data_IF_428508801057
#
_entry.id   IF_428508801057
#
_cell.length_a   1.000
_cell.length_b   1.000
_cell.length_c   1.000
_cell.angle_alpha   90.00
_cell.angle_beta   90.00
_cell.angle_gamma   90.00
#
_symmetry.space_group_name_H-M   'P 1'
#
loop_
_entity.id
_entity.type
_entity.pdbx_description
1 polymer ?
#
# COMPACT_ATOMS: atom_id res chain seq x y z
N UNK A 1 -5.91 -33.57 -29.50
CA UNK A 1 -4.91 -32.51 -28.77
C UNK A 1 -4.65 -31.42 -29.01
N UNK A 2 -4.99 -30.87 -30.44
CA UNK A 2 -4.87 -29.54 -31.08
C UNK A 2 -5.63 -28.76 -30.24
N UNK A 3 -7.24 -29.19 -30.33
CA UNK A 3 -8.42 -28.27 -29.95
C UNK A 3 -8.70 -28.12 -28.28
N UNK A 4 -7.80 -28.81 -27.70
CA UNK A 4 -7.79 -28.92 -25.90
C UNK A 4 -6.38 -28.04 -25.80
N UNK A 5 -5.47 -27.47 -26.22
CA UNK A 5 -4.07 -26.82 -26.93
C UNK A 5 -4.82 -25.34 -27.16
N UNK A 6 -5.48 -25.70 -28.07
CA UNK A 6 -6.28 -24.33 -28.24
C UNK A 6 -7.47 -23.45 -27.57
N UNK A 7 -8.07 -24.48 -26.75
CA UNK A 7 -8.75 -23.82 -25.63
C UNK A 7 -8.32 -23.18 -24.32
N UNK A 8 -6.87 -24.02 -24.10
CA UNK A 8 -6.61 -23.48 -22.94
C UNK A 8 -5.46 -22.19 -23.21
N UNK A 9 -4.85 -21.97 -24.34
CA UNK A 9 -4.02 -20.55 -25.04
C UNK A 9 -5.36 -19.79 -24.52
N UNK A 10 -6.84 -20.02 -26.05
CA UNK A 10 -7.55 -18.70 -25.47
C UNK A 10 -8.18 -18.47 -23.74
N UNK A 11 -8.21 -19.41 -23.39
CA UNK A 11 -8.88 -19.13 -22.03
C UNK A 11 -7.45 -18.58 -20.70
N UNK A 12 -6.39 -18.47 -21.37
CA UNK A 12 -5.38 -18.38 -20.82
C UNK A 12 -5.23 -16.80 -20.93
N UNK A 13 -5.25 -16.19 -22.53
CA UNK A 13 -5.24 -15.30 -23.22
C UNK A 13 -6.54 -14.38 -22.59
N UNK A 14 -7.66 -15.19 -22.63
CA UNK A 14 -8.91 -13.97 -22.13
C UNK A 14 -8.80 -13.52 -20.87
N UNK A 15 -8.20 -14.84 -19.71
CA UNK A 15 -7.60 -14.18 -17.86
C UNK A 15 -6.98 -12.93 -18.00
N UNK A 16 -5.78 -12.95 -18.92
CA UNK A 16 -4.74 -12.24 -18.91
C UNK A 16 -5.23 -10.89 -19.07
N UNK A 17 -6.21 -10.92 -20.22
CA UNK A 17 -6.69 -9.43 -21.43
C UNK A 17 -8.04 -9.05 -20.15
N UNK A 18 -8.21 -9.79 -19.35
CA UNK A 18 -8.87 -9.56 -17.92
C UNK A 18 -9.22 -8.95 -17.06
N UNK A 19 -7.55 -9.19 -16.82
CA UNK A 19 -6.88 -8.78 -15.52
C UNK A 19 -6.15 -7.34 -15.70
N UNK A 20 -5.89 -7.20 -16.91
CA UNK A 20 -4.71 -6.34 -17.64
C UNK A 20 -6.15 -5.30 -17.50
N UNK A 21 -7.18 -5.17 -17.81
CA UNK A 21 -8.28 -4.42 -18.01
C UNK A 21 -8.92 -3.86 -16.54
N UNK A 22 -8.51 -4.62 -15.37
CA UNK A 22 -9.24 -4.79 -13.84
C UNK A 22 -7.87 -3.57 -13.79
N UNK A 23 -6.56 -3.57 -13.67
CA UNK A 23 -5.66 -2.74 -13.25
C UNK A 23 -6.01 -1.24 -13.96
N UNK A 24 -6.10 -1.13 -15.23
CA UNK A 24 -6.49 -0.23 -16.04
C UNK A 24 -7.53 0.78 -15.94
N UNK A 25 -8.47 0.11 -15.16
CA UNK A 25 -9.95 0.54 -14.73
C UNK A 25 -9.91 1.17 -13.66
N UNK A 26 -9.00 1.06 -12.22
CA UNK A 26 -8.63 1.08 -11.47
C UNK A 26 -7.96 2.39 -11.43
N UNK A 27 -6.86 1.92 -12.11
CA UNK A 27 -5.85 3.37 -12.23
C UNK A 27 -6.96 4.45 -13.21
N UNK A 28 -7.27 4.33 -14.10
CA UNK A 28 -8.31 5.44 -14.78
C UNK A 28 -9.59 6.12 -13.61
N UNK A 29 -10.11 5.09 -13.09
CA UNK A 29 -10.87 5.91 -11.41
C UNK A 29 -9.91 7.05 -10.45
N UNK A 30 -8.49 6.18 -10.43
CA UNK A 30 -7.82 7.08 -9.76
C UNK A 30 -7.21 8.76 -10.04
N UNK A 31 -6.99 8.08 -11.29
CA UNK A 31 -6.21 9.29 -12.18
C UNK A 31 -7.46 10.09 -12.91
N UNK A 32 -8.59 9.87 -12.54
CA UNK A 32 -9.91 10.78 -12.72
C UNK A 32 -9.77 11.38 -11.55
N UNK A 33 -9.83 11.04 -10.35
CA UNK A 33 -9.85 12.02 -9.42
C UNK A 33 -11.46 12.64 -9.10
N UNK A 34 -11.94 11.42 -9.63
CA UNK A 34 -13.86 11.18 -9.54
C UNK A 34 -13.72 11.00 -8.31
N UNK A 35 -14.94 11.68 -6.96
CA UNK A 35 -15.77 11.24 -5.71
C UNK A 35 -16.37 10.73 -6.10
N UNK A 36 -16.88 9.79 -7.13
CA UNK A 36 -18.43 9.37 -7.34
C UNK A 36 -18.75 8.19 -7.17
N UNK A 37 -17.41 7.70 -6.83
CA UNK A 37 -17.20 5.80 -6.36
C UNK A 37 -16.40 5.92 -5.26
N UNK A 38 -15.99 4.56 -4.55
CA UNK A 38 -14.96 4.94 -3.41
C UNK A 38 -14.11 3.28 -4.14
N UNK A 39 -12.76 4.11 -3.40
CA UNK A 39 -11.69 2.82 -3.64
C UNK A 39 -11.61 2.28 -3.06
N UNK A 40 -11.67 0.79 -2.84
CA UNK A 40 -11.32 -0.46 -1.55
C UNK A 40 -10.26 -0.82 -1.47
N UNK A 41 -9.63 -0.28 0.15
CA UNK A 41 -7.91 -0.85 -0.08
C UNK A 41 -7.60 -2.04 1.14
N UNK A 42 -7.26 -2.96 1.14
CA UNK A 42 -6.73 -4.10 2.00
C UNK A 42 -5.58 -3.68 2.81
N UNK A 43 -5.20 -3.25 4.02
CA UNK A 43 -4.31 -2.64 4.67
C UNK A 43 -3.68 -4.29 5.30
N UNK A 44 -2.06 -4.64 4.73
CA UNK A 44 -1.32 -5.42 4.18
C UNK A 44 -2.07 -6.49 4.32
N UNK A 45 -2.40 -6.53 2.87
CA UNK A 45 -3.50 -7.60 2.53
C UNK A 45 -4.79 -7.78 3.59
N UNK A 46 -5.24 -9.20 2.98
CA UNK A 46 -6.22 -9.94 3.96
C UNK A 46 -5.81 -10.45 5.20
N UNK A 47 -5.69 -9.47 6.16
CA UNK A 47 -4.57 -9.61 7.54
C UNK A 47 -5.72 -10.58 8.43
N UNK A 48 -6.54 -10.61 8.30
CA UNK A 48 -7.57 -10.93 9.49
C UNK A 48 -7.73 -12.79 9.38
N UNK A 49 -7.79 -12.86 8.27
CA UNK A 49 -7.49 -14.54 7.90
C UNK A 49 -5.84 -14.96 7.48
N UNK A 50 -5.16 -14.35 7.31
CA UNK A 50 -3.87 -14.70 6.87
C UNK A 50 -2.98 -13.72 7.41
N UNK A 51 -1.75 -14.60 7.74
CA UNK A 51 -0.19 -13.28 8.31
C UNK A 51 -0.36 -12.01 7.03
N UNK A 52 -0.63 -10.57 7.86
CA UNK A 52 -0.61 -9.35 7.34
C UNK A 52 1.06 -9.57 6.44
N UNK A 53 1.08 -8.86 5.39
CA UNK A 53 2.01 -8.91 4.22
C UNK A 53 2.50 -9.92 4.00
N UNK A 54 1.55 -11.02 3.82
CA UNK A 54 1.64 -12.53 2.92
C UNK A 54 1.22 -13.07 1.58
N UNK A 55 1.99 -13.27 0.89
CA UNK A 55 1.18 -13.99 -0.23
C UNK A 55 0.04 -14.09 -0.14
N UNK A 56 -0.70 -14.94 0.55
CA UNK A 56 -1.67 -15.59 0.65
C UNK A 56 -3.08 -14.52 1.19
N UNK A 57 -2.45 -12.83 1.84
CA UNK A 57 -3.65 -12.56 2.32
C UNK A 57 -3.22 -11.28 1.31
N UNK A 58 -2.82 -11.39 0.51
CA UNK A 58 -2.82 -10.77 -0.56
C UNK A 58 -3.84 -10.91 -1.98
N UNK A 59 -3.45 -12.52 -2.06
CA UNK A 59 -4.44 -13.53 -3.18
C UNK A 59 -5.29 -13.47 -2.72
N UNK A 60 -6.35 -13.49 -1.12
CA UNK A 60 -7.16 -13.04 -1.04
C UNK A 60 -7.85 -11.93 -0.90
N UNK A 61 -7.30 -10.75 -0.77
CA UNK A 61 -7.54 -9.59 -0.96
C UNK A 61 -8.24 -9.30 -2.59
N UNK A 62 -7.09 -10.10 -3.51
CA UNK A 62 -7.62 -9.97 -5.10
C UNK A 62 -8.80 -10.66 -5.22
N UNK A 63 -9.42 -11.74 -4.25
CA UNK A 63 -10.27 -13.07 -4.63
C UNK A 63 -11.61 -11.77 -4.30
N UNK A 64 -11.02 -11.15 -2.90
CA UNK A 64 -12.58 -10.20 -2.54
C UNK A 64 -13.09 -9.40 -2.94
N UNK A 65 -12.24 -9.09 -4.16
CA UNK A 65 -12.11 -7.78 -5.71
C UNK A 65 -12.03 -6.33 -4.83
N UNK A 66 -10.88 -6.42 -3.87
CA UNK A 66 -11.06 -5.18 -3.06
C UNK A 66 -9.95 -4.39 -4.73
N UNK A 67 -9.82 -3.12 -4.42
CA UNK A 67 -9.10 -2.42 -6.03
C UNK A 67 -7.56 -2.33 -5.59
N UNK A 68 -7.21 -1.82 -4.23
CA UNK A 68 -6.03 -1.45 -3.95
C UNK A 68 -5.39 -2.91 -2.45
N UNK A 69 -4.04 -3.22 -2.92
CA UNK A 69 -3.63 -3.50 -1.96
C UNK A 69 -2.84 -2.83 -1.15
N UNK A 70 -2.66 -2.53 0.33
CA UNK A 70 -1.45 -1.85 0.76
C UNK A 70 -0.20 -3.05 1.57
N UNK A 71 0.66 -2.57 1.19
CA UNK A 71 2.08 -3.52 1.33
C UNK A 71 2.94 -2.50 2.26
N UNK A 72 3.86 -2.79 3.03
CA UNK A 72 5.24 -2.63 3.47
C UNK A 72 6.37 -2.93 3.00
N UNK A 73 7.50 -2.25 3.14
CA UNK A 73 8.31 -2.68 2.30
C UNK A 73 9.72 -2.69 3.32
N UNK A 74 10.52 -3.70 3.79
CA UNK A 74 12.05 -3.56 4.24
C UNK A 74 13.12 -4.34 3.28
N UNK A 75 14.30 -3.88 3.77
CA UNK A 75 15.36 -4.37 3.28
C UNK A 75 16.18 -4.98 4.45
N UNK A 76 16.57 -6.12 3.58
CA UNK A 76 17.80 -7.13 4.25
C UNK A 76 19.04 -6.59 4.43
N UNK A 77 20.09 -6.94 5.14
CA UNK A 77 21.05 -6.88 4.99
C UNK A 77 22.01 -6.89 3.99
N UNK A 78 21.43 -7.94 3.35
CA UNK A 78 22.23 -8.63 1.43
C UNK A 78 21.24 -7.64 0.59
N UNK A 79 20.34 -7.11 1.06
CA UNK A 79 19.90 -5.74 -0.05
C UNK A 79 18.49 -6.48 -0.61
N UNK A 80 17.69 -7.61 -0.06
CA UNK A 80 16.93 -8.28 -0.58
C UNK A 80 15.64 -7.07 -0.02
N UNK A 81 14.26 -6.31 -1.02
CA UNK A 81 13.13 -6.14 -0.43
C UNK A 81 12.33 -7.02 -0.51
N UNK A 82 11.92 -7.01 1.24
CA UNK A 82 10.73 -7.81 1.76
C UNK A 82 9.54 -7.17 2.08
N UNK A 83 8.48 -7.83 2.49
CA UNK A 83 7.33 -7.73 2.78
C UNK A 83 7.02 -7.80 4.04
N UNK A 84 7.47 -6.42 5.29
CA UNK A 84 7.51 -6.39 6.37
C UNK A 84 6.98 -5.17 6.75
N UNK A 85 5.86 -5.00 8.20
CA UNK A 85 6.15 -3.74 8.44
C UNK A 85 7.15 -3.37 9.85
N UNK A 86 7.37 -4.10 10.44
CA UNK A 86 8.08 -3.55 12.10
C UNK A 86 9.57 -4.00 10.58
N UNK A 87 10.33 -2.83 12.03
CA UNK A 87 11.59 -3.28 11.37
C UNK A 87 12.38 -4.17 12.45
N UNK A 88 11.56 -4.87 12.92
CA UNK A 88 12.62 -5.68 13.16
C UNK A 88 10.95 -7.36 12.91
N UNK A 89 11.99 -8.68 13.38
CA UNK A 89 10.98 -9.73 12.98
C UNK A 89 10.52 -10.30 14.03
N UNK A 90 10.61 -9.32 15.17
CA UNK A 90 10.26 -10.27 16.20
C UNK A 90 8.25 -10.54 16.53
N UNK A 91 7.34 -9.96 16.16
CA UNK A 91 5.65 -9.64 15.86
C UNK A 91 5.65 -10.67 14.90
N UNK A 92 5.68 -10.64 13.98
CA UNK A 92 5.35 -11.58 12.66
C UNK A 92 5.87 -12.36 12.06
N UNK A 93 6.92 -13.29 12.65
CA UNK A 93 8.00 -14.08 11.97
C UNK A 93 8.25 -14.47 13.48
N UNK A 94 8.52 -16.13 13.56
CA UNK A 94 9.38 -17.25 14.18
C UNK A 94 10.85 -16.30 14.57
N UNK A 95 11.33 -15.56 13.84
CA UNK A 95 12.57 -15.08 14.08
C UNK A 95 12.78 -13.85 14.92
N UNK A 96 13.91 -13.11 15.18
CA UNK A 96 14.19 -12.17 16.12
C UNK A 96 15.36 -11.11 15.51
N UNK A 97 15.47 -10.57 16.01
CA UNK A 97 16.42 -9.19 15.53
C UNK A 97 16.02 -8.20 14.34
N UNK A 98 16.35 -6.88 13.91
CA UNK A 98 16.18 -6.12 12.61
C UNK A 98 16.27 -6.75 11.37
N UNK A 99 15.67 -6.57 10.61
CA UNK A 99 15.42 -7.03 9.12
C UNK A 99 16.77 -6.73 8.10
N UNK A 100 16.98 -5.16 8.94
CA UNK A 100 18.56 -4.51 8.09
C UNK A 100 20.03 -5.70 8.97
N UNK A 101 19.19 -6.38 10.16
CA UNK A 101 20.80 -6.75 10.41
C UNK A 101 21.03 -8.38 10.00
N UNK A 102 19.97 -9.05 9.44
CA UNK A 102 19.84 -10.40 8.77
C UNK A 102 19.96 -10.48 7.36
N UNK A 103 20.12 -11.54 6.77
CA UNK A 103 20.30 -11.89 5.25
C UNK A 103 18.59 -12.79 5.06
N UNK A 104 18.76 -12.60 3.68
CA UNK A 104 17.60 -12.81 3.05
C UNK A 104 17.43 -14.46 3.01
N UNK A 105 19.02 -15.40 3.20
CA UNK A 105 18.72 -16.56 3.56
C UNK A 105 18.45 -17.15 5.20
N UNK A 106 19.08 -16.32 5.66
CA UNK A 106 18.04 -16.34 7.21
C UNK A 106 16.62 -15.87 7.42
N UNK A 107 16.00 -15.18 6.43
CA UNK A 107 14.71 -15.27 7.13
C UNK A 107 13.67 -15.75 5.94
N UNK A 108 14.45 -16.50 5.05
CA UNK A 108 14.06 -18.06 4.36
C UNK A 108 13.46 -18.84 5.21
N UNK A 109 13.90 -18.97 6.40
CA UNK A 109 13.69 -20.27 6.95
C UNK A 109 12.74 -19.80 8.01
N UNK A 110 12.22 -18.40 8.00
CA UNK A 110 11.20 -18.43 9.03
C UNK A 110 10.06 -18.49 8.46
N UNK A 111 9.17 -18.82 9.77
CA UNK A 111 7.49 -18.50 9.49
C UNK A 111 6.90 -17.30 9.22
N UNK A 112 5.87 -16.45 9.07
CA UNK A 112 4.69 -15.48 9.65
C UNK A 112 4.09 -16.20 10.97
N UNK A 113 3.95 -15.05 11.53
CA UNK A 113 2.59 -15.27 12.82
C UNK A 113 1.48 -14.61 12.43
N UNK A 114 -0.21 -15.21 12.67
CA UNK A 114 -0.85 -14.55 12.17
C UNK A 114 -1.46 -13.33 13.31
N UNK A 115 -2.46 -13.16 13.20
CA UNK A 115 -3.02 -11.48 14.32
C UNK A 115 -2.80 -11.79 16.05
N UNK A 116 -2.93 -13.39 16.23
CA UNK A 116 -2.53 -14.22 17.63
C UNK A 116 -1.35 -14.05 17.62
N UNK A 117 -0.16 -14.11 17.20
CA UNK A 117 0.82 -14.69 17.12
C UNK A 117 1.02 -16.18 17.34
N UNK A 118 -0.01 -16.81 16.41
CA UNK A 118 0.58 -18.43 16.33
C UNK A 118 1.44 -18.66 15.09
N UNK A 119 2.15 -19.28 14.82
CA UNK A 119 3.40 -19.46 13.70
C UNK A 119 2.37 -20.06 12.83
N UNK A 120 2.46 -19.77 11.58
CA UNK A 120 1.78 -20.32 10.79
C UNK A 120 2.57 -20.81 9.60
N UNK A 121 1.97 -21.45 8.73
CA UNK A 121 2.42 -22.25 7.54
C UNK A 121 3.47 -20.87 6.40
N UNK A 122 3.22 -20.18 6.52
CA UNK A 122 3.47 -19.14 5.09
C UNK A 122 4.65 -18.37 5.66
N UNK A 123 5.47 -18.02 5.02
CA UNK A 123 6.86 -17.12 5.03
C UNK A 123 6.94 -15.65 4.09
N UNK A 124 7.74 -15.12 4.63
CA UNK A 124 7.94 -13.80 4.48
C UNK A 124 7.92 -13.34 3.17
N UNK A 125 7.33 -13.01 2.55
CA UNK A 125 7.63 -12.88 0.76
C UNK A 125 8.74 -11.95 0.41
N UNK A 126 9.42 -11.60 -0.47
CA UNK A 126 10.19 -11.22 -0.96
C UNK A 126 9.19 -9.61 -1.65
N UNK A 127 9.33 -8.73 -2.27
CA UNK A 127 8.52 -7.59 -2.94
C UNK A 127 8.36 -8.13 -4.15
N UNK A 128 9.50 -8.57 -4.82
CA UNK A 128 9.33 -9.17 -6.17
C UNK A 128 8.50 -10.75 -6.68
N UNK A 129 8.48 -11.09 -5.42
CA UNK A 129 6.94 -12.49 -5.87
C UNK A 129 5.63 -11.32 -5.33
N UNK A 130 5.54 -10.76 -4.09
CA UNK A 130 4.78 -9.87 -3.96
C UNK A 130 3.81 -9.23 -5.50
N UNK A 131 4.80 -8.27 -6.17
CA UNK A 131 4.53 -7.70 -7.84
C UNK A 131 4.50 -8.82 -8.69
N UNK A 132 5.25 -9.78 -8.96
CA UNK A 132 4.69 -11.08 -10.15
C UNK A 132 3.31 -11.64 -9.79
N UNK A 133 3.03 -11.39 -8.04
CA UNK A 133 1.88 -12.20 -7.89
C UNK A 133 -0.07 -11.26 -8.34
N UNK A 134 0.58 -10.34 -7.99
CA UNK A 134 -0.44 -8.37 -8.03
C UNK A 134 -0.74 -8.30 -9.71
N UNK A 135 0.55 -8.73 -10.35
CA UNK A 135 0.29 -8.20 -12.05
C UNK A 135 -0.91 -8.37 -12.38
N UNK A 136 -1.53 -6.96 -12.91
CA UNK A 136 -2.53 -7.04 -14.16
C UNK A 136 -3.74 -7.59 -13.29
N UNK A 137 -3.37 -7.47 -11.80
CA UNK A 137 -4.60 -8.05 -10.69
C UNK A 137 -5.47 -7.46 -10.05
N UNK A 138 -4.60 -6.09 -9.29
CA UNK A 138 -4.94 -5.48 -8.39
C UNK A 138 -4.03 -4.51 -8.47
N UNK A 139 -4.37 -2.97 -8.02
CA UNK A 139 -3.21 -2.38 -7.74
C UNK A 139 -2.68 -1.93 -6.25
N UNK A 140 -1.54 -1.70 -6.10
CA UNK A 140 -0.19 -2.07 -4.64
C UNK A 140 -0.25 -0.43 -4.31
N UNK A 141 -0.66 -0.01 -3.23
CA UNK A 141 0.22 1.00 -2.02
C UNK A 141 1.60 0.40 -1.48
N UNK A 142 2.65 1.21 -1.96
CA UNK A 142 3.85 0.70 -1.06
C UNK A 142 4.25 1.24 -0.29
N UNK A 143 3.87 1.25 1.43
CA UNK A 143 4.42 2.06 2.28
C UNK A 143 6.01 1.89 2.51
N UNK A 144 6.46 3.06 3.28
CA UNK A 144 8.12 2.74 3.43
C UNK A 144 8.48 2.00 2.15
N UNK A 145 8.59 2.04 0.97
CA UNK A 145 9.21 2.19 -0.07
C UNK A 145 10.28 3.24 -0.38
N UNK A 146 9.91 4.39 -0.48
CA UNK A 146 10.28 5.82 -0.37
C UNK A 146 11.65 5.87 0.53
N UNK A 147 12.44 5.02 0.90
CA UNK A 147 13.15 4.70 1.57
C UNK A 147 14.54 3.84 0.89
N UNK A 148 13.39 3.14 -0.08
CA UNK A 148 14.72 2.60 -1.25
C UNK A 148 14.10 2.49 -2.63
N UNK A 149 13.74 4.16 -3.49
CA UNK A 149 13.32 4.16 -4.41
C UNK A 149 13.66 3.31 -4.93
N UNK A 150 15.32 3.76 -5.67
CA UNK A 150 15.98 3.53 -6.80
C UNK A 150 16.00 1.71 -6.97
N UNK A 151 15.70 1.19 -5.80
CA UNK A 151 15.77 -0.62 -5.83
C UNK A 151 14.08 -1.04 -6.01
N UNK A 152 13.08 -0.17 -5.18
CA UNK A 152 11.99 -0.14 -5.56
C UNK A 152 11.74 -0.28 -7.06
N UNK A 153 12.02 1.36 -7.90
CA UNK A 153 12.01 1.20 -9.17
C UNK A 153 12.38 0.55 -10.24
N UNK A 154 13.83 0.08 -9.96
CA UNK A 154 14.68 -1.44 -10.69
C UNK A 154 13.38 -2.64 -10.79
N UNK A 155 13.19 -2.81 -9.49
CA UNK A 155 12.07 -4.42 -9.22
C UNK A 155 10.80 -4.20 -10.17
N UNK A 156 9.96 -2.79 -9.81
CA UNK A 156 9.03 -2.28 -10.77
C UNK A 156 8.84 -2.37 -12.46
N UNK A 157 10.28 -2.26 -12.56
CA UNK A 157 10.78 -2.18 -14.21
C UNK A 157 10.86 -3.42 -14.63
N UNK A 158 11.69 -4.20 -14.00
CA UNK A 158 11.69 -5.82 -14.08
C UNK A 158 10.77 -6.60 -14.19
N UNK A 159 9.56 -6.34 -13.25
CA UNK A 159 8.39 -7.33 -13.18
C UNK A 159 7.31 -6.57 -14.13
N UNK A 160 7.18 -5.23 -14.32
CA UNK A 160 6.66 -4.43 -15.55
C UNK A 160 5.52 -3.94 -14.86
N UNK A 161 5.31 -3.36 -13.64
CA UNK A 161 4.59 -3.67 -12.44
C UNK A 161 4.30 -2.03 -12.38
N UNK A 162 5.34 -0.86 -13.05
CA UNK A 162 5.17 0.51 -13.08
C UNK A 162 4.18 1.01 -12.81
N UNK A 163 2.85 0.42 -13.47
CA UNK A 163 1.93 1.22 -13.47
C UNK A 163 0.48 0.91 -12.67
N UNK A 164 0.88 0.29 -12.15
CA UNK A 164 -0.21 -0.17 -11.04
C UNK A 164 0.25 0.07 -9.23
N UNK A 165 1.59 0.54 -9.36
CA UNK A 165 1.91 1.06 -7.92
C UNK A 165 1.49 2.45 -7.78
N UNK A 166 1.29 2.51 -6.33
CA UNK A 166 1.72 4.51 -5.63
C UNK A 166 2.44 4.08 -4.67
N UNK A 167 3.76 4.81 -4.89
CA UNK A 167 4.67 4.73 -3.76
C UNK A 167 3.97 6.35 -2.94
N UNK A 168 4.36 5.84 -1.45
CA UNK A 168 3.65 7.01 -0.47
C UNK A 168 5.09 7.31 0.11
N UNK A 169 5.02 8.67 1.09
CA UNK A 169 6.19 9.23 1.87
C UNK A 169 5.87 10.16 2.82
N UNK A 170 6.54 10.49 3.46
CA UNK A 170 6.19 11.96 4.28
C UNK A 170 7.60 12.65 3.93
N UNK A 171 7.92 13.17 3.08
CA UNK A 171 8.79 13.95 2.32
C UNK A 171 8.51 15.14 2.14
N UNK A 172 9.25 16.45 2.21
CA UNK A 172 8.27 17.56 1.81
C UNK A 172 8.36 18.02 0.38
N UNK A 173 7.78 18.37 -0.74
CA UNK A 173 8.19 18.90 -1.28
C UNK A 173 9.64 18.96 -2.35
N UNK A 174 9.99 19.75 -1.47
CA UNK A 174 11.43 20.19 -1.88
C UNK A 174 12.33 18.79 -2.22
N UNK A 175 12.05 17.71 -1.37
CA UNK A 175 12.82 16.95 -0.93
C UNK A 175 12.55 15.52 -2.22
N UNK A 176 10.95 15.45 -2.19
CA UNK A 176 10.13 14.72 -3.23
C UNK A 176 10.88 15.17 -4.99
N UNK A 177 10.98 16.86 -4.67
CA UNK A 177 11.63 17.28 -6.52
C UNK A 177 12.70 16.75 -6.51
N UNK A 178 13.60 17.15 -5.77
CA UNK A 178 15.34 16.51 -5.36
C UNK A 178 15.76 15.47 -5.25
N UNK A 179 14.76 14.34 -4.93
CA UNK A 179 14.85 13.13 -5.07
C UNK A 179 14.67 12.16 -6.17
N UNK A 180 13.16 12.57 -6.39
CA UNK A 180 12.07 11.65 -7.20
C UNK A 180 11.69 12.38 -8.28
N UNK A 181 11.80 13.65 -8.75
CA UNK A 181 11.58 14.38 -10.22
C UNK A 181 11.41 13.43 -11.18
N UNK A 182 12.90 12.79 -11.33
CA UNK A 182 13.14 11.77 -12.47
C UNK A 182 11.90 10.32 -12.76
N UNK A 183 11.44 10.26 -11.65
CA UNK A 183 10.46 9.06 -11.37
C UNK A 183 8.80 9.46 -11.28
N UNK A 184 9.13 10.87 -11.22
CA UNK A 184 7.10 11.43 -11.37
C UNK A 184 6.45 11.24 -12.25
N UNK A 185 7.14 10.84 -13.72
CA UNK A 185 6.33 10.55 -15.08
C UNK A 185 5.57 9.66 -14.88
N UNK A 186 6.11 8.47 -14.36
CA UNK A 186 5.92 6.97 -14.15
C UNK A 186 5.53 6.92 -13.12
N UNK A 187 5.76 7.18 -12.06
CA UNK A 187 5.42 6.53 -10.75
C UNK A 187 4.59 7.75 -9.96
N UNK A 188 3.33 7.12 -9.37
CA UNK A 188 2.31 7.61 -8.48
C UNK A 188 2.57 7.43 -7.78
N UNK A 189 2.94 9.02 -7.12
CA UNK A 189 3.28 9.47 -5.62
C UNK A 189 2.76 10.27 -4.83
N UNK A 190 2.46 9.41 -3.44
CA UNK A 190 1.16 9.97 -2.58
C UNK A 190 1.81 10.15 -1.37
N UNK A 191 2.06 12.22 -1.54
CA UNK A 191 2.54 12.30 -0.03
C UNK A 191 1.26 12.02 1.14
N UNK A 192 2.39 11.38 2.28
CA UNK A 192 1.21 11.73 3.48
C UNK A 192 1.51 12.82 4.04
N UNK A 193 0.50 13.60 4.88
CA UNK A 193 1.13 15.00 5.42
C UNK A 193 -0.20 14.85 7.13
N UNK A 194 0.60 14.78 7.68
CA UNK A 194 -0.25 15.27 9.19
C UNK A 194 -0.40 16.39 9.17
N UNK A 195 -1.78 16.45 9.72
CA UNK A 195 -2.53 17.80 9.93
C UNK A 195 -2.79 18.26 11.22
N UNK A 196 -2.16 17.73 12.18
CA UNK A 196 -1.72 18.20 13.17
C UNK A 196 -0.38 19.02 12.88
N UNK A 197 0.27 19.20 12.09
CA UNK A 197 1.12 20.51 12.07
C UNK A 197 0.63 21.48 11.59
N UNK A 198 1.23 22.68 12.17
CA UNK A 198 0.87 24.59 11.66
C UNK A 198 0.89 24.52 10.41
N UNK A 199 1.96 23.98 9.20
CA UNK A 199 2.45 24.36 8.30
C UNK A 199 1.44 23.49 7.56
N UNK A 200 0.23 22.37 7.66
CA UNK A 200 -0.43 20.99 7.06
C UNK A 200 -0.91 21.80 5.98
N UNK A 201 -1.71 22.76 5.45
CA UNK A 201 -2.47 23.51 4.83
C UNK A 201 -1.64 23.73 3.90
N UNK A 202 -0.48 24.57 4.39
CA UNK A 202 0.49 25.44 3.31
C UNK A 202 1.23 23.99 2.13
N UNK A 203 1.55 23.06 3.13
CA UNK A 203 2.51 21.89 2.38
C UNK A 203 1.87 21.26 1.52
N UNK A 204 0.42 20.70 1.68
CA UNK A 204 -0.61 20.40 0.88
C UNK A 204 -0.76 21.55 -0.82
N UNK A 205 -1.04 22.46 -0.29
CA UNK A 205 -1.34 23.45 -1.51
C UNK A 205 -0.07 23.66 -1.93
N UNK A 206 1.22 23.45 -1.54
CA UNK A 206 2.70 23.40 -2.20
C UNK A 206 2.69 22.16 -3.01
N UNK A 207 2.35 20.78 -2.63
CA UNK A 207 1.78 19.65 -3.46
C UNK A 207 1.16 19.78 -4.82
N UNK A 208 0.11 20.64 -4.14
CA UNK A 208 -0.99 20.40 -5.58
C UNK A 208 -0.37 21.32 -6.86
N UNK A 209 0.67 22.65 -5.90
CA UNK A 209 1.01 23.40 -7.17
C UNK A 209 2.53 22.66 -7.72
N UNK A 210 3.18 22.06 -7.12
CA UNK A 210 4.88 21.79 -7.38
C UNK A 210 4.38 20.42 -8.29
N UNK A 211 3.17 19.53 -7.58
CA UNK A 211 3.61 17.67 -8.27
C UNK A 211 2.28 17.36 -8.79
N UNK A 212 1.79 18.00 -8.07
CA UNK A 212 0.04 17.87 -8.44
C UNK A 212 -0.26 16.23 -8.39
N UNK A 213 -0.09 15.77 -6.67
CA UNK A 213 -0.74 14.69 -6.71
C UNK A 213 -2.05 14.17 -6.96
N UNK A 214 -2.06 12.94 -7.21
CA UNK A 214 -3.15 12.18 -7.71
C UNK A 214 -4.43 11.99 -6.08
N UNK A 215 -3.14 11.80 -5.02
CA UNK A 215 -4.11 11.42 -4.16
C UNK A 215 -3.20 11.55 -2.78
N UNK A 216 -3.53 11.77 -1.52
CA UNK A 216 -2.87 12.34 -0.26
C UNK A 216 -3.32 11.23 0.45
N UNK A 217 -2.72 10.75 1.11
CA UNK A 217 -3.03 10.27 2.29
C UNK A 217 -2.64 11.05 3.84
N UNK A 218 -3.83 11.02 4.72
CA UNK A 218 -4.05 12.64 5.94
C UNK A 218 -3.98 11.65 7.12
N UNK A 219 -3.40 12.36 7.66
CA UNK A 219 -3.48 11.50 9.32
C UNK A 219 -3.71 12.71 10.26
N UNK A 220 -4.33 12.23 10.86
CA UNK A 220 -4.34 13.73 12.44
C UNK A 220 -4.26 12.82 13.71
N UNK A 221 -4.00 12.90 14.88
CA UNK A 221 -3.84 12.19 16.09
C UNK A 221 -5.68 13.22 17.02
N UNK A 222 -5.47 14.54 16.42
CA UNK A 222 -6.47 15.51 17.41
C UNK A 222 -7.42 15.50 16.95
N UNK A 223 -9.08 14.84 18.14
CA UNK A 223 -10.21 15.05 17.78
C UNK A 223 -10.60 16.54 17.38
N UNK A 224 -10.41 17.60 17.86
CA UNK A 224 -11.06 18.98 17.77
C UNK A 224 -9.68 19.52 16.58
N UNK A 225 -9.23 18.54 15.71
CA UNK A 225 -8.62 19.47 14.34
C UNK A 225 -9.44 19.61 13.24
N UNK A 226 -9.95 20.91 12.96
CA UNK A 226 -10.74 21.00 12.08
C UNK A 226 -10.43 21.18 10.58
N UNK A 227 -9.08 21.01 9.98
CA UNK A 227 -8.49 20.78 9.30
C UNK A 227 -9.02 19.30 7.93
N UNK A 228 -9.16 18.19 9.08
CA UNK A 228 -9.84 17.16 7.90
C UNK A 228 -11.72 17.80 7.48
N UNK A 229 -12.42 18.64 8.39
CA UNK A 229 -13.47 19.52 7.99
C UNK A 229 -13.40 20.19 6.28
N UNK A 230 -11.85 20.23 6.22
CA UNK A 230 -11.78 22.07 5.40
C UNK A 230 -11.11 21.43 4.11
N UNK A 231 -10.48 20.42 4.52
CA UNK A 231 -9.44 19.89 3.20
C UNK A 231 -10.10 19.63 2.52
N UNK A 232 -11.15 18.49 2.40
CA UNK A 232 -12.25 18.32 0.92
C UNK A 232 -12.79 19.03 0.08
N UNK A 233 -13.24 20.26 1.02
CA UNK A 233 -13.39 21.44 0.07
C UNK A 233 -12.35 22.24 -0.86
N UNK A 234 -10.68 21.86 -0.27
CA UNK A 234 -9.96 22.69 -1.03
C UNK A 234 -9.20 21.70 -2.12
N UNK A 235 -9.64 20.60 -2.01
CA UNK A 235 -8.91 19.50 -2.86
C UNK A 235 -9.71 18.96 -3.50
N UNK A 236 -10.95 19.03 -3.56
CA UNK A 236 -12.06 18.82 -4.92
C UNK A 236 -11.73 19.55 -6.16
N UNK A 237 -11.61 17.89 -6.85
CA UNK A 237 -11.27 18.12 -8.12
C UNK A 237 -10.10 18.08 -8.61
N UNK A 238 -8.73 18.21 -7.42
CA UNK A 238 -7.11 18.35 -7.41
C UNK A 238 -6.62 17.37 -7.13
N UNK A 239 -7.25 16.55 -6.05
CA UNK A 239 -6.78 15.32 -5.38
C UNK A 239 -7.70 14.21 -4.67
N UNK A 240 -7.03 13.03 -4.71
CA UNK A 240 -8.09 12.33 -3.87
C UNK A 240 -7.86 12.75 -2.53
N UNK A 241 -8.59 11.42 -1.54
CA UNK A 241 -8.26 11.50 -0.31
C UNK A 241 -8.46 10.60 0.56
N UNK A 242 -7.05 10.07 0.78
CA UNK A 242 -7.39 8.51 2.01
C UNK A 242 -6.93 9.16 3.04
N UNK A 243 -8.11 9.08 3.94
CA UNK A 243 -7.99 8.63 5.77
C UNK A 243 -7.70 7.60 6.44
N UNK A 244 -6.55 7.09 6.74
CA UNK A 244 -6.04 5.81 7.30
C UNK A 244 -7.41 6.07 9.44
N UNK A 245 -8.23 5.06 9.06
CA UNK A 245 -8.91 5.14 10.28
C UNK A 245 -8.67 3.89 10.85
N UNK A 246 -7.51 3.28 10.62
CA UNK A 246 -7.47 1.57 11.68
C UNK A 246 -6.72 2.02 13.04
N UNK A 247 -6.33 3.41 13.09
CA UNK A 247 -6.00 3.25 14.45
C UNK A 247 -6.34 4.81 15.21
N UNK A 248 -6.47 4.77 16.72
CA UNK A 248 -6.93 5.71 17.09
C UNK A 248 -5.83 7.09 16.69
N UNK A 249 -4.74 6.98 16.53
CA UNK A 249 -3.49 7.60 16.46
C UNK A 249 -3.41 8.53 15.01
N UNK A 250 -4.37 8.12 14.20
CA UNK A 250 -4.46 8.67 12.78
C UNK A 250 -5.57 9.05 12.56
N UNK A 251 -6.48 8.67 13.26
CA UNK A 251 -8.03 9.59 13.05
C UNK A 251 -8.56 10.20 14.17
N UNK A 252 -8.27 10.84 14.73
CA UNK A 252 -8.93 11.66 16.02
C UNK A 252 -9.54 10.66 17.67
N UNK A 253 -8.97 9.32 16.96
CA UNK A 253 -9.63 8.52 18.03
C UNK A 253 -11.08 8.01 17.54
N UNK A 254 -11.52 7.84 16.28
CA UNK A 254 -12.19 7.45 15.74
C UNK A 254 -11.84 5.78 14.82
N UNK A 255 -11.50 4.92 15.37
CA UNK A 255 -10.60 3.67 14.69
C UNK A 255 -11.36 2.33 14.84
N UNK A 256 -10.98 1.23 14.79
CA UNK A 256 -11.72 -0.12 15.07
C UNK A 256 -11.20 -0.17 16.21
N UNK A 257 -10.04 0.03 17.11
CA UNK A 257 -9.19 -0.22 18.03
C UNK A 257 -10.35 0.06 19.59
N UNK A 258 -11.34 1.51 18.86
CA UNK A 258 -12.39 1.68 19.67
C UNK A 258 -13.38 0.42 19.72
N UNK A 259 -13.44 -0.04 18.61
CA UNK A 259 -14.97 -1.23 18.45
C UNK A 259 -14.81 -2.45 19.19
N UNK A 260 -13.15 -2.76 19.41
CA UNK A 260 -12.94 -4.12 20.16
C UNK A 260 -12.91 -3.53 21.53
N UNK A 261 -12.21 -2.39 22.30
CA UNK A 261 -12.58 -2.43 23.37
C UNK A 261 -13.67 -1.68 24.02
N UNK A 262 -14.40 -1.07 23.26
CA UNK A 262 -15.63 -0.66 23.60
C UNK A 262 -16.74 -0.16 22.12
N UNK A 263 -17.33 -1.25 21.63
CA UNK A 263 -18.40 -1.55 20.44
C UNK A 263 -19.24 -0.47 20.61
N UNK A 264 -19.25 0.74 21.09
CA UNK A 264 -20.30 1.83 21.61
C UNK A 264 -19.50 2.58 20.92
N UNK A 265 -18.52 2.80 21.30
CA UNK A 265 -17.28 4.06 20.64
C UNK A 265 -16.86 3.85 19.30
N UNK A 266 -16.89 2.76 19.01
CA UNK A 266 -16.12 2.88 17.69
C UNK A 266 -17.36 2.26 16.65
N UNK A 267 -16.63 2.55 15.25
CA UNK A 267 -17.07 2.35 14.12
C UNK A 267 -18.28 0.94 14.10
N UNK A 268 -18.13 0.34 15.04
CA UNK A 268 -18.27 -1.12 14.80
C UNK A 268 -18.22 -2.05 13.28
N UNK A 269 -18.23 -3.15 13.72
CA UNK A 269 -17.97 -4.21 12.41
C UNK A 269 -19.51 -4.33 11.86
#
# INVERSE_FOLDING_TARGET
MQRIILSFIITLLSTQFYAQNRVSQIREQLMSRSTNSVLVVAHRGDWRNFPENSLEGIENAIKMGVDIVELDVQRTQDGVLILMHDETLNRTTTGKGKVSEVTMDYISNLYLRNGCAIRTKHKVPTLEEALLLTKGRIMINLDKADRYFDEVYALLKKTGTVNQVIMKGGKSVEQVKGQYEKYLCEIIYMPIVSLDKLNAEQQIEQFCKDINPVAFELLFIKGNNELPKKIPAMLKGKSLIWYNTLWDTMAGGHDDDLSLSNPDAGYGY
#
